data_IF_446486549307
#
_entry.id   IF_446486549307
#
_cell.length_a   1.000
_cell.length_b   1.000
_cell.length_c   1.000
_cell.angle_alpha   90.00
_cell.angle_beta   90.00
_cell.angle_gamma   90.00
#
_symmetry.space_group_name_H-M   'P 1'
#
loop_
_entity.id
_entity.type
_entity.pdbx_description
1 polymer ?
#
# COMPACT_ATOMS: atom_id res chain seq x y z
N UNK A 1 2.90 6.78 10.34
CA UNK A 1 4.03 6.08 11.02
C UNK A 1 3.34 4.79 11.01
N UNK A 2 3.97 3.42 10.68
CA UNK A 2 3.80 2.20 10.93
C UNK A 2 4.78 1.42 11.47
N UNK A 3 4.46 0.71 12.99
CA UNK A 3 5.32 0.10 13.74
C UNK A 3 4.73 -1.06 14.45
N UNK A 4 5.50 -1.84 14.25
CA UNK A 4 4.95 -3.14 15.42
C UNK A 4 4.88 -3.02 16.62
N UNK A 5 5.32 -2.01 17.32
CA UNK A 5 6.15 -1.56 18.45
C UNK A 5 5.75 -0.43 18.95
N UNK A 6 5.09 -0.02 19.78
CA UNK A 6 4.90 1.35 20.52
C UNK A 6 6.44 2.17 21.06
N UNK A 7 7.29 1.74 20.68
CA UNK A 7 8.50 2.52 21.06
C UNK A 7 8.69 3.29 20.77
N UNK A 8 8.62 4.03 19.95
CA UNK A 8 8.98 5.33 18.87
C UNK A 8 8.43 6.68 18.76
N UNK A 9 7.51 6.22 19.78
CA UNK A 9 6.40 7.05 20.52
C UNK A 9 5.33 7.60 19.61
N UNK A 10 5.00 6.91 18.77
CA UNK A 10 4.06 8.03 17.40
C UNK A 10 3.30 7.99 17.84
N UNK A 11 2.39 9.04 17.82
CA UNK A 11 1.16 9.54 18.70
C UNK A 11 0.50 10.46 18.01
N UNK A 12 0.96 10.96 16.52
CA UNK A 12 0.09 11.91 15.83
C UNK A 12 -1.46 11.31 15.20
N UNK A 13 -1.89 12.33 14.65
CA UNK A 13 -3.42 11.56 13.41
C UNK A 13 -2.70 10.46 12.56
N UNK A 14 -2.90 9.45 12.14
CA UNK A 14 -2.30 8.61 11.23
C UNK A 14 -1.09 7.44 11.87
N UNK A 15 -0.76 7.89 12.78
CA UNK A 15 0.26 6.90 13.59
C UNK A 15 -0.19 5.67 13.70
N UNK A 16 0.19 4.30 13.11
CA UNK A 16 -0.27 3.30 13.60
C UNK A 16 0.49 2.53 14.63
N UNK A 17 0.75 2.74 15.68
CA UNK A 17 1.78 1.95 16.86
C UNK A 17 1.18 0.53 17.29
N UNK A 18 1.79 -0.74 17.27
CA UNK A 18 1.52 -1.56 17.64
C UNK A 18 0.58 -2.23 16.50
N UNK A 19 0.88 -2.53 15.59
CA UNK A 19 0.95 -2.51 13.97
C UNK A 19 1.33 -3.45 13.07
N UNK A 20 1.76 -4.78 13.49
CA UNK A 20 2.55 -5.69 12.11
C UNK A 20 2.66 -4.96 10.67
N UNK A 21 2.82 -4.82 10.09
CA UNK A 21 3.36 -4.47 8.45
C UNK A 21 2.62 -5.25 7.76
N UNK A 22 2.94 -6.58 8.47
CA UNK A 22 2.45 -8.01 7.46
C UNK A 22 3.29 -7.68 6.23
N UNK A 23 4.59 -7.43 6.12
CA UNK A 23 5.05 -7.77 4.56
C UNK A 23 5.46 -8.68 4.83
N UNK A 24 5.38 -9.35 3.32
CA UNK A 24 6.58 -10.57 2.68
C UNK A 24 7.89 -10.85 2.89
N UNK A 25 8.75 -11.79 2.99
CA UNK A 25 9.96 -11.60 2.98
C UNK A 25 10.45 -10.73 1.20
N UNK A 26 12.00 -10.15 1.59
CA UNK A 26 12.26 -9.61 1.01
C UNK A 26 12.49 -10.82 -1.10
N UNK A 27 11.58 -10.46 -2.09
CA UNK A 27 11.82 -11.73 -3.23
C UNK A 27 11.52 -10.68 -4.25
N UNK A 28 11.67 -11.40 -5.08
CA UNK A 28 11.32 -11.35 -6.80
C UNK A 28 9.89 -10.60 -7.13
N UNK A 29 9.27 -9.72 -6.87
CA UNK A 29 7.78 -9.19 -6.77
C UNK A 29 7.76 -8.53 -8.18
N UNK A 30 8.76 -8.32 -8.87
CA UNK A 30 8.87 -7.87 -10.38
C UNK A 30 9.65 -6.26 -10.26
N UNK A 31 10.05 -6.00 -10.92
CA UNK A 31 10.70 -4.45 -11.04
C UNK A 31 12.31 -5.23 -11.26
N UNK A 32 13.36 -3.85 -11.12
CA UNK A 32 14.96 -4.00 -11.18
C UNK A 32 15.45 -4.56 -9.50
N UNK A 33 14.42 -4.21 -8.41
CA UNK A 33 14.99 -5.13 -7.28
C UNK A 33 13.95 -5.50 -6.40
N UNK A 34 14.54 -6.42 -5.32
CA UNK A 34 13.56 -7.53 -4.58
C UNK A 34 13.19 -6.68 -4.01
N UNK A 35 11.76 -6.66 -3.31
CA UNK A 35 11.50 -5.54 -2.62
C UNK A 35 10.33 -6.45 -1.50
N UNK A 36 9.77 -5.71 -0.25
CA UNK A 36 8.55 -6.63 0.71
C UNK A 36 7.13 -6.04 0.66
N UNK A 37 6.52 -6.89 -0.40
CA UNK A 37 5.25 -7.09 -0.90
C UNK A 37 4.61 -6.99 0.31
N UNK A 38 3.20 -6.29 0.60
CA UNK A 38 2.13 -6.20 1.61
C UNK A 38 1.35 -7.98 1.64
N UNK A 39 0.65 -8.50 2.61
CA UNK A 39 -0.14 -9.01 2.66
C UNK A 39 -1.91 -8.33 2.21
N UNK A 40 -2.34 -8.73 1.60
CA UNK A 40 -4.10 -8.79 0.96
C UNK A 40 -5.06 -7.62 2.67
N UNK A 41 -4.37 -8.32 4.23
CA UNK A 41 -4.51 -7.54 5.06
C UNK A 41 -3.65 -6.77 6.22
N UNK A 42 -2.90 -6.10 4.64
CA UNK A 42 -1.49 -5.67 5.74
C UNK A 42 -1.92 -4.15 6.11
N UNK A 43 -1.95 -3.46 7.45
CA UNK A 43 -2.56 -2.47 7.73
C UNK A 43 -1.65 -1.27 7.11
N UNK A 44 -0.79 -1.07 6.07
CA UNK A 44 0.05 -0.62 5.22
C UNK A 44 -1.16 0.09 4.16
N UNK A 45 -1.81 -0.84 3.91
CA UNK A 45 -2.77 -0.41 2.68
C UNK A 45 -4.19 0.41 2.62
N UNK A 46 -3.97 1.04 1.32
CA UNK A 46 -4.90 2.45 1.27
C UNK A 46 -4.61 3.42 2.23
N UNK A 47 -3.23 3.80 2.72
CA UNK A 47 -3.48 4.57 4.20
C UNK A 47 -3.03 6.24 3.79
N UNK A 48 -2.82 6.33 2.57
CA UNK A 48 -2.42 7.61 2.15
C UNK A 48 -3.32 8.12 1.24
N UNK A 49 -4.41 8.64 1.43
CA UNK A 49 -5.05 9.46 0.55
C UNK A 49 -4.93 9.89 -0.80
N UNK A 50 -5.44 9.67 -1.96
CA UNK A 50 -5.14 10.35 -3.31
C UNK A 50 -5.38 11.56 -3.17
N UNK A 51 -4.10 12.06 -3.64
CA UNK A 51 -3.57 13.69 -3.95
C UNK A 51 -3.10 14.25 -2.33
N UNK A 52 -3.23 13.43 -1.40
CA UNK A 52 -2.29 14.14 0.04
C UNK A 52 -0.87 13.03 -0.18
N UNK A 53 -0.01 14.08 0.38
CA UNK A 53 1.69 13.57 0.78
C UNK A 53 2.10 13.29 -1.39
N UNK A 54 1.34 14.04 -2.30
CA UNK A 54 1.91 13.71 -3.42
C UNK A 54 1.42 12.48 -3.61
N UNK A 55 0.56 11.48 -3.51
CA UNK A 55 -0.14 10.27 -4.06
C UNK A 55 -0.53 10.32 -5.19
N UNK A 56 -0.34 9.79 -6.04
CA UNK A 56 -1.03 9.87 -7.38
C UNK A 56 -0.87 10.97 -8.10
N UNK A 57 0.48 11.83 -7.85
CA UNK A 57 0.51 13.44 -8.20
C UNK A 57 1.97 12.86 -8.63
N UNK A 58 3.04 13.56 -8.15
CA UNK A 58 4.18 13.46 -8.33
C UNK A 58 5.22 12.31 -7.80
N UNK A 59 4.18 11.52 -7.17
CA UNK A 59 4.89 10.04 -6.66
C UNK A 59 3.51 8.81 -7.39
N UNK A 60 4.01 9.05 -8.34
CA UNK A 60 2.85 8.27 -9.13
C UNK A 60 3.38 6.88 -9.30
N UNK A 61 4.38 6.36 -9.01
CA UNK A 61 4.82 4.61 -9.11
C UNK A 61 5.34 4.29 -8.17
N UNK A 62 5.11 3.26 -7.39
CA UNK A 62 6.21 2.55 -7.01
C UNK A 62 7.37 1.97 -7.23
N UNK A 63 8.10 1.11 -6.56
CA UNK A 63 9.69 0.83 -6.69
C UNK A 63 9.80 -0.09 -7.88
N UNK A 64 8.58 -0.77 -8.51
CA UNK A 64 8.30 -2.08 -9.21
C UNK A 64 8.04 -1.18 -10.87
N UNK A 65 8.05 0.17 -10.31
CA UNK A 65 6.92 1.06 -11.73
C UNK A 65 5.41 0.65 -11.21
N UNK A 66 4.84 0.30 -10.51
CA UNK A 66 3.51 -0.28 -10.51
C UNK A 66 2.89 1.75 -10.28
N UNK A 67 1.89 1.88 -10.98
CA UNK A 67 1.12 2.64 -10.88
C UNK A 67 0.90 3.15 -9.29
N UNK A 68 0.61 4.40 -9.01
CA UNK A 68 -0.21 4.76 -7.77
C UNK A 68 -1.17 5.88 -7.74
N UNK A 69 -2.36 5.58 -7.11
CA UNK A 69 -2.93 4.49 -6.59
C UNK A 69 -3.40 3.52 -7.02
N UNK A 70 -3.61 2.12 -6.16
CA UNK A 70 -4.32 1.21 -6.64
C UNK A 70 -5.23 0.94 -5.51
N UNK A 71 -6.32 1.83 -5.42
CA UNK A 71 -7.75 1.36 -4.52
C UNK A 71 -8.02 2.74 -4.08
N UNK A 72 -8.10 3.09 -2.91
CA UNK A 72 -8.85 4.47 -2.51
C UNK A 72 -7.54 5.31 -2.39
N UNK A 73 -6.68 4.72 -2.18
CA UNK A 73 -5.28 5.68 -1.43
C UNK A 73 -4.15 4.65 -1.83
N UNK A 74 -2.81 5.17 -1.38
CA UNK A 74 -1.65 5.08 -1.45
C UNK A 74 -1.26 3.80 -0.49
N UNK A 75 -0.54 2.86 -0.47
CA UNK A 75 0.18 2.39 0.42
C UNK A 75 1.33 2.54 1.07
N UNK A 76 1.40 2.55 2.63
CA UNK A 76 2.70 2.79 3.24
C UNK A 76 4.10 2.28 2.28
N UNK A 77 4.96 2.59 2.21
CA UNK A 77 6.19 1.89 1.87
C UNK A 77 6.35 2.08 0.34
N UNK A 78 7.38 1.09 -0.46
CA UNK A 78 8.05 1.00 -1.53
C UNK A 78 7.34 0.30 -2.30
N UNK A 79 6.13 -0.61 -2.15
CA UNK A 79 5.42 -1.04 -2.74
C UNK A 79 3.72 -0.96 -2.80
N UNK A 80 3.20 -0.67 -4.45
CA UNK A 80 1.97 -0.89 -4.26
C UNK A 80 1.24 -1.83 -4.27
N UNK A 81 0.09 -2.82 -3.59
CA UNK A 81 -0.80 -3.56 -3.56
C UNK A 81 -1.76 -3.84 -4.77
N UNK A 82 -1.19 -4.16 -6.09
CA UNK A 82 -2.08 -3.96 -7.12
C UNK A 82 -3.68 -4.80 -7.09
N UNK A 83 -4.37 -3.70 -7.22
CA UNK A 83 -5.88 -4.62 -6.82
C UNK A 83 -6.47 -5.09 -8.25
N UNK A 84 -7.07 -6.31 -8.62
CA UNK A 84 -7.46 -7.00 -9.37
C UNK A 84 -8.21 -6.14 -10.26
N UNK A 85 -7.67 -5.51 -11.31
CA UNK A 85 -8.39 -4.66 -12.49
C UNK A 85 -9.97 -5.43 -12.48
N UNK A 86 -10.85 -6.78 -12.41
CA UNK A 86 -11.60 -6.75 -12.40
C UNK A 86 -12.71 -6.51 -11.50
N UNK A 87 -11.97 -5.94 -10.24
CA UNK A 87 -13.01 -6.12 -9.19
C UNK A 87 -13.63 -4.24 -9.55
N UNK A 88 -13.20 -3.86 -10.52
CA UNK A 88 -13.82 -2.30 -10.68
C UNK A 88 -14.89 -2.67 -11.96
N UNK A 89 -15.35 -3.78 -12.35
CA UNK A 89 -16.47 -4.02 -13.09
C UNK A 89 -16.87 -5.10 -12.66
N UNK A 90 -17.76 -4.80 -11.97
CA UNK A 90 -19.49 -5.88 -11.58
C UNK A 90 -20.59 -4.87 -11.76
N UNK A 91 -20.99 -4.84 -12.97
CA UNK A 91 -22.28 -4.74 -13.50
C UNK A 91 -22.85 -5.94 -13.21
N UNK A 92 -23.51 -5.65 -12.24
CA UNK A 92 -24.65 -6.41 -11.56
C UNK A 92 -26.12 -7.15 -12.94
N UNK A 93 -25.13 -8.16 -13.40
CA UNK A 93 -26.08 -8.97 -14.31
C UNK A 93 -25.35 -10.20 -14.51
N UNK A 94 -26.05 -11.23 -13.34
CA UNK A 94 -25.70 -12.65 -13.91
C UNK A 94 -27.29 -12.62 -14.05
N UNK A 95 -28.06 -13.34 -15.30
CA UNK A 95 -28.79 -13.90 -15.63
C UNK A 95 -29.01 -15.07 -15.24
#
# INVERSE_FOLDING_TARGET
NLESTDTCGFNAAGDLPNHDAKLGPLADNGGDTPTHLPADDSPALDQIPAGVNRCGESINSDQRGVTRPQGTGCDIGAVEMAVPQWAVFAPLVMR
#
